data_IF_525156128498
#
_entry.id   IF_525156128498
#
_cell.length_a   1.000
_cell.length_b   1.000
_cell.length_c   1.000
_cell.angle_alpha   90.00
_cell.angle_beta   90.00
_cell.angle_gamma   90.00
#
_symmetry.space_group_name_H-M   'P 1'
#
loop_
_entity.id
_entity.type
_entity.pdbx_description
1 polymer ?
#
# COMPACT_ATOMS: atom_id res chain seq x y z
N UNK A 1 1.47 37.96 7.68
CA UNK A 1 0.54 37.44 7.02
C UNK A 1 0.71 35.99 6.74
N UNK A 2 0.46 34.81 7.59
CA UNK A 2 0.73 33.84 7.20
C UNK A 2 -0.43 33.17 6.32
N UNK A 3 0.03 32.82 5.26
CA UNK A 3 -0.76 31.96 3.85
C UNK A 3 -0.54 30.60 3.62
N UNK A 4 -1.76 29.56 4.89
CA UNK A 4 -1.66 28.26 4.11
C UNK A 4 -2.44 28.15 3.19
N UNK A 5 -1.61 27.06 2.21
CA UNK A 5 -2.39 26.42 1.16
C UNK A 5 -2.25 24.90 1.75
N UNK A 6 -3.86 25.03 1.86
CA UNK A 6 -4.40 23.39 1.42
C UNK A 6 -4.50 22.44 0.00
N UNK A 7 -3.36 21.41 -0.25
CA UNK A 7 -3.96 20.59 -1.41
C UNK A 7 -5.24 19.86 -1.23
N UNK A 8 -6.00 19.91 -2.72
CA UNK A 8 -6.96 19.06 -2.81
C UNK A 8 -6.73 18.34 -4.19
N UNK A 9 -6.93 16.85 -4.45
CA UNK A 9 -6.82 16.21 -5.47
C UNK A 9 -8.24 15.17 -5.89
N UNK A 10 -8.73 15.91 -7.09
CA UNK A 10 -9.76 14.74 -7.93
C UNK A 10 -9.80 14.44 -9.35
N UNK A 11 -10.26 12.82 -9.52
CA UNK A 11 -10.25 12.17 -10.54
C UNK A 11 -11.44 12.00 -11.53
N UNK A 12 -11.04 12.62 -12.74
CA UNK A 12 -11.92 12.72 -14.06
C UNK A 12 -11.71 11.07 -14.53
N UNK A 13 -12.60 10.47 -15.35
CA UNK A 13 -12.43 8.93 -15.82
C UNK A 13 -12.70 9.17 -17.86
N UNK A 14 -11.50 8.32 -18.20
CA UNK A 14 -11.80 8.18 -19.36
C UNK A 14 -11.53 6.68 -19.86
N UNK A 15 -12.45 5.99 -20.37
CA UNK A 15 -12.52 4.61 -20.97
C UNK A 15 -11.58 3.99 -22.38
N UNK A 16 -10.76 2.94 -21.72
CA UNK A 16 -10.47 1.95 -22.69
C UNK A 16 -10.37 2.07 -24.40
N UNK A 17 -9.23 1.32 -25.11
CA UNK A 17 -9.40 0.79 -26.10
C UNK A 17 -8.18 -0.67 -25.63
N UNK A 18 -8.84 -1.74 -25.98
CA UNK A 18 -8.47 -2.51 -26.28
C UNK A 18 -7.74 -3.33 -27.52
N UNK A 19 -6.80 -3.36 -28.22
CA UNK A 19 -6.35 -3.53 -29.53
C UNK A 19 -6.24 -5.21 -29.70
N UNK A 20 -7.26 -6.31 -30.51
CA UNK A 20 -6.90 -7.73 -30.95
C UNK A 20 -6.06 -7.60 -31.72
N UNK A 21 -5.13 -7.76 -31.71
CA UNK A 21 -4.08 -8.31 -33.52
C UNK A 21 -4.49 -9.62 -33.38
N UNK A 22 -5.13 -10.30 -34.85
CA UNK A 22 -5.02 -11.79 -34.83
C UNK A 22 -3.69 -12.11 -35.81
N UNK A 23 -2.95 -13.06 -34.59
CA UNK A 23 -2.41 -13.48 -35.94
C UNK A 23 -1.54 -14.91 -34.56
N UNK A 24 -1.91 -16.06 -35.02
CA UNK A 24 -1.44 -17.60 -34.48
C UNK A 24 0.31 -17.52 -34.48
N UNK A 25 0.68 -16.70 -33.95
CA UNK A 25 2.18 -16.50 -32.98
C UNK A 25 2.49 -17.38 -31.87
N UNK A 26 2.94 -18.05 -31.62
CA UNK A 26 3.40 -18.23 -30.26
C UNK A 26 3.74 -17.28 -29.23
N UNK A 27 3.13 -16.73 -28.46
CA UNK A 27 3.01 -15.82 -27.75
C UNK A 27 4.14 -15.80 -26.36
N UNK A 28 5.36 -17.32 -26.41
CA UNK A 28 6.35 -17.29 -25.43
C UNK A 28 7.81 -17.59 -26.39
N UNK A 29 8.30 -16.46 -26.15
CA UNK A 29 9.97 -16.91 -27.23
C UNK A 29 10.51 -17.82 -25.89
N UNK A 30 11.13 -18.92 -26.83
CA UNK A 30 11.83 -20.32 -26.34
C UNK A 30 12.82 -19.49 -24.63
N UNK A 31 12.70 -20.50 -23.50
CA UNK A 31 13.23 -19.96 -22.42
C UNK A 31 14.97 -20.53 -23.18
N UNK A 32 15.65 -18.84 -23.31
CA UNK A 32 16.31 -19.26 -23.15
C UNK A 32 17.69 -19.52 -21.60
N UNK A 33 18.54 -20.06 -22.16
CA UNK A 33 19.64 -20.30 -21.28
C UNK A 33 20.13 -19.05 -20.45
N UNK A 34 19.72 -17.92 -20.76
CA UNK A 34 20.01 -16.86 -19.59
C UNK A 34 19.43 -16.99 -18.54
N UNK A 35 18.61 -17.44 -18.08
CA UNK A 35 17.59 -17.95 -17.42
C UNK A 35 18.16 -18.63 -15.71
N UNK A 36 19.42 -19.53 -16.82
CA UNK A 36 20.35 -20.46 -15.31
C UNK A 36 21.81 -19.65 -14.89
N UNK A 37 21.86 -18.18 -15.45
CA UNK A 37 22.56 -17.28 -14.88
C UNK A 37 21.84 -16.31 -13.75
N UNK A 38 20.97 -16.08 -13.80
CA UNK A 38 19.72 -15.60 -12.86
C UNK A 38 19.93 -16.37 -11.56
N UNK A 39 19.96 -17.80 -12.12
CA UNK A 39 19.92 -18.73 -10.56
C UNK A 39 21.04 -18.80 -9.73
N UNK A 40 22.19 -17.84 -10.53
CA UNK A 40 23.21 -18.14 -9.65
C UNK A 40 23.85 -16.72 -8.78
N UNK A 41 22.85 -15.73 -8.65
CA UNK A 41 22.87 -14.50 -8.25
C UNK A 41 22.92 -15.67 -6.59
N UNK A 42 23.93 -16.02 -5.76
CA UNK A 42 23.26 -15.80 -4.42
C UNK A 42 22.99 -14.64 -4.36
N UNK A 43 22.11 -14.78 -3.06
CA UNK A 43 21.94 -13.27 -2.30
C UNK A 43 23.00 -12.71 -1.13
N UNK A 44 23.29 -12.24 -1.63
CA UNK A 44 24.55 -10.98 -0.70
C UNK A 44 23.45 -11.13 0.59
N UNK A 45 24.22 -12.27 1.58
CA UNK A 45 23.41 -12.90 2.92
C UNK A 45 24.52 -11.66 3.43
N UNK A 46 24.87 -10.43 4.28
CA UNK A 46 25.87 -9.92 5.31
C UNK A 46 25.85 -11.20 6.20
N UNK A 47 27.30 -11.49 6.97
CA UNK A 47 27.46 -12.27 7.73
C UNK A 47 26.51 -12.27 8.51
N UNK A 48 26.03 -13.02 8.84
CA UNK A 48 25.30 -13.52 10.36
C UNK A 48 25.61 -12.87 11.72
N UNK A 49 27.17 -12.40 12.29
CA UNK A 49 27.39 -12.32 13.08
C UNK A 49 27.19 -10.86 13.75
N UNK A 50 26.93 -10.05 13.23
CA UNK A 50 26.76 -8.48 13.37
C UNK A 50 25.41 -7.66 12.72
N UNK A 51 24.30 -8.39 11.94
CA UNK A 51 23.46 -7.96 11.53
C UNK A 51 22.30 -7.38 12.41
N UNK A 52 22.37 -5.70 12.69
CA UNK A 52 21.11 -5.58 13.64
C UNK A 52 20.03 -5.84 12.90
N UNK A 53 19.00 -6.29 13.98
CA UNK A 53 17.72 -6.66 13.88
C UNK A 53 16.87 -5.40 14.43
N UNK A 54 15.65 -5.74 13.56
CA UNK A 54 14.45 -4.53 13.31
C UNK A 54 13.04 -5.29 13.45
N UNK A 55 12.79 -5.64 14.77
CA UNK A 55 11.44 -6.15 15.04
C UNK A 55 10.25 -5.46 15.24
N UNK A 56 8.87 -5.99 14.53
CA UNK A 56 7.87 -5.67 14.46
C UNK A 56 7.04 -6.49 15.06
N UNK A 57 5.97 -6.27 16.00
CA UNK A 57 4.46 -6.70 16.36
C UNK A 57 3.53 -6.57 15.69
N UNK A 58 2.55 -7.14 14.67
CA UNK A 58 1.46 -6.49 14.22
C UNK A 58 0.35 -7.86 15.10
N UNK A 59 -0.79 -7.66 14.68
CA UNK A 59 -2.10 -8.15 15.36
C UNK A 59 -2.96 -7.86 13.76
N UNK A 60 -3.39 -8.70 13.76
CA UNK A 60 -5.07 -8.93 12.58
C UNK A 60 -5.49 -9.06 13.22
N UNK A 61 -6.90 -8.20 13.08
CA UNK A 61 -8.03 -7.98 13.74
C UNK A 61 -9.41 -7.88 13.34
N UNK A 62 -10.42 -7.46 13.23
CA UNK A 62 -11.47 -6.94 13.16
C UNK A 62 -11.87 -5.16 13.59
N UNK A 63 -11.72 -4.60 12.71
CA UNK A 63 -12.06 -3.64 13.29
C UNK A 63 -13.05 -2.33 12.81
N UNK A 64 -13.94 -1.90 13.56
CA UNK A 64 -15.28 -0.82 12.53
C UNK A 64 -14.22 0.68 12.64
N UNK A 65 -14.70 0.91 11.48
CA UNK A 65 -14.59 2.56 10.50
C UNK A 65 -16.09 3.30 10.69
N UNK A 66 -16.04 4.08 10.90
CA UNK A 66 -16.86 4.93 10.96
C UNK A 66 -16.90 6.21 9.34
N UNK A 67 -17.33 5.77 8.35
CA UNK A 67 -16.52 6.16 7.10
C UNK A 67 -17.28 6.94 6.71
N UNK A 68 -18.58 7.12 6.94
CA UNK A 68 -19.52 8.08 7.20
C UNK A 68 -20.37 8.27 8.26
N UNK A 69 -21.44 9.30 8.48
CA UNK A 69 -22.07 9.47 9.68
C UNK A 69 -23.35 8.22 9.72
N UNK A 70 -23.47 7.98 8.11
CA UNK A 70 -24.64 6.73 7.38
C UNK A 70 -24.32 5.24 7.47
N UNK A 71 -22.76 5.07 7.56
CA UNK A 71 -22.22 3.88 7.33
C UNK A 71 -21.28 3.66 8.27
N UNK A 72 -20.96 2.32 8.60
CA UNK A 72 -19.60 1.22 9.24
C UNK A 72 -18.98 0.64 8.14
N UNK A 73 -17.95 0.29 7.95
CA UNK A 73 -17.17 -0.49 7.65
C UNK A 73 -15.77 -1.82 8.29
N UNK A 74 -16.57 -2.72 8.31
CA UNK A 74 -16.02 -3.68 9.24
C UNK A 74 -14.84 -4.37 8.58
N UNK A 75 -13.50 -3.81 8.79
CA UNK A 75 -12.63 -3.92 7.94
C UNK A 75 -11.73 -4.78 8.82
N UNK A 76 -10.68 -5.27 8.22
CA UNK A 76 -9.33 -6.67 8.60
C UNK A 76 -8.47 -5.32 8.82
N UNK A 77 -7.77 -5.74 9.99
CA UNK A 77 -6.68 -4.67 10.40
C UNK A 77 -5.57 -5.39 10.50
N UNK A 78 -4.41 -4.96 10.09
CA UNK A 78 -2.92 -4.90 11.31
C UNK A 78 -3.01 -4.03 12.20
N UNK A 79 -3.12 -4.41 13.28
CA UNK A 79 -2.90 -3.26 14.79
C UNK A 79 -3.74 -2.13 14.67
N UNK A 80 -5.15 -2.40 14.15
CA UNK A 80 -6.49 -1.86 14.47
C UNK A 80 -6.45 -0.27 13.83
N UNK A 81 -5.37 -0.38 12.43
CA UNK A 81 -5.44 0.82 11.36
C UNK A 81 -5.43 0.58 10.06
N UNK A 82 -5.84 1.43 9.27
CA UNK A 82 -5.66 1.10 7.70
C UNK A 82 -5.21 2.22 6.62
N UNK A 83 -3.95 2.38 6.43
CA UNK A 83 -3.18 1.10 6.45
C UNK A 83 -2.60 0.48 7.80
N UNK A 84 -1.83 -0.04 7.85
CA UNK A 84 -1.08 -1.01 8.93
C UNK A 84 -0.54 0.32 9.24
N UNK A 85 0.30 0.09 10.57
CA UNK A 85 1.05 1.29 10.69
C UNK A 85 2.51 0.94 9.89
N UNK A 86 3.45 1.92 9.18
CA UNK A 86 4.37 1.80 8.30
C UNK A 86 5.98 1.02 8.94
N UNK A 87 6.21 0.35 8.24
CA UNK A 87 7.53 -0.76 9.11
C UNK A 87 8.41 0.27 8.40
N UNK A 88 9.41 0.25 9.32
CA UNK A 88 10.80 1.56 8.69
C UNK A 88 12.28 0.59 8.86
N UNK A 89 13.18 0.19 8.58
CA UNK A 89 14.07 -0.67 8.45
C UNK A 89 15.15 0.01 7.59
N UNK A 90 16.45 -0.17 8.25
CA UNK A 90 17.50 0.19 7.47
C UNK A 90 17.85 -0.63 6.55
N UNK A 91 18.54 -0.35 5.29
CA UNK A 91 19.13 -1.24 4.19
C UNK A 91 20.89 -1.68 5.06
N UNK A 92 20.82 -2.84 4.72
CA UNK A 92 21.68 -3.70 5.78
C UNK A 92 20.68 -4.93 6.67
N UNK A 93 19.88 -4.19 7.61
CA UNK A 93 19.46 -4.92 8.93
C UNK A 93 18.61 -5.88 8.07
N UNK A 94 17.82 -6.78 9.53
CA UNK A 94 17.57 -8.11 9.37
C UNK A 94 16.04 -7.01 9.54
N UNK A 95 14.17 -7.61 8.99
CA UNK A 95 13.56 -7.13 9.01
C UNK A 95 12.55 -8.28 9.58
N UNK A 96 12.47 -8.12 10.93
CA UNK A 96 12.07 -9.49 11.78
C UNK A 96 10.23 -8.74 11.72
N UNK A 97 9.29 -9.77 11.31
CA UNK A 97 7.96 -9.06 11.56
C UNK A 97 7.02 -10.73 12.39
N UNK A 98 6.67 -10.47 13.31
CA UNK A 98 5.94 -11.33 14.56
C UNK A 98 4.13 -10.92 13.56
N UNK A 99 3.99 -12.01 13.60
CA UNK A 99 2.41 -11.63 13.08
C UNK A 99 1.18 -12.70 13.71
N UNK A 100 0.56 -11.96 14.58
CA UNK A 100 -0.86 -12.51 15.25
C UNK A 100 -1.79 -12.74 14.97
N UNK A 101 -2.64 -13.71 14.76
CA UNK A 101 -3.59 -13.79 13.95
C UNK A 101 -5.09 -13.72 15.13
N UNK A 102 -5.60 -12.79 15.34
CA UNK A 102 -6.64 -12.81 16.30
C UNK A 102 -8.20 -12.49 15.69
N UNK A 103 -8.25 -12.60 13.94
CA UNK A 103 -9.08 -12.62 13.55
C UNK A 103 -9.57 -14.13 13.02
N UNK A 104 -11.00 -14.98 12.76
CA UNK A 104 -11.38 -15.68 12.73
C UNK A 104 -11.42 -16.40 11.36
N UNK A 105 -10.81 -16.16 10.19
CA UNK A 105 -10.37 -16.59 9.55
C UNK A 105 -8.60 -16.54 9.62
N UNK A 106 -8.48 -17.51 8.10
CA UNK A 106 -6.61 -17.55 8.32
C UNK A 106 -5.83 -16.72 7.05
N UNK A 107 -5.42 -16.07 8.11
CA UNK A 107 -4.12 -14.75 7.40
C UNK A 107 -3.09 -14.98 7.05
N UNK A 108 -2.33 -14.25 6.71
CA UNK A 108 -1.17 -13.70 6.04
C UNK A 108 -0.19 -12.57 6.03
N UNK A 109 1.03 -13.16 6.02
CA UNK A 109 1.96 -11.58 5.76
C UNK A 109 2.56 -11.95 4.64
N UNK A 110 2.64 -11.31 3.42
CA UNK A 110 3.51 -10.91 2.35
C UNK A 110 3.69 -9.81 1.85
N UNK A 111 4.88 -9.92 1.67
CA UNK A 111 6.07 -8.47 2.26
C UNK A 111 6.76 -8.40 0.38
N UNK A 112 6.36 -7.27 -0.37
CA UNK A 112 6.94 -6.92 -1.50
C UNK A 112 8.69 -6.55 -1.19
N UNK A 113 9.36 -7.60 -0.88
CA UNK A 113 10.69 -7.79 -0.96
C UNK A 113 11.44 -7.93 -1.72
N UNK A 114 12.65 -7.15 -2.71
CA UNK A 114 13.04 -7.70 -3.79
C UNK A 114 14.15 -9.13 -3.62
N UNK A 115 14.73 -9.28 -2.18
CA UNK A 115 15.28 -10.67 -2.14
C UNK A 115 14.39 -11.35 -0.59
N UNK A 116 13.89 -12.62 -0.82
CA UNK A 116 13.29 -13.09 0.69
C UNK A 116 13.73 -14.67 0.49
N UNK A 117 13.59 -15.22 1.18
CA UNK A 117 13.76 -16.55 1.13
C UNK A 117 12.06 -17.05 1.22
N UNK A 118 11.66 -17.78 0.11
CA UNK A 118 10.45 -18.66 0.24
C UNK A 118 9.50 -18.68 1.27
N UNK A 119 10.88 -19.27 2.65
CA UNK A 119 9.75 -20.03 4.21
C UNK A 119 9.12 -18.43 4.42
N UNK A 120 9.80 -17.45 4.22
CA UNK A 120 9.47 -15.97 4.73
C UNK A 120 7.66 -15.25 3.97
N UNK A 121 7.66 -15.73 2.33
CA UNK A 121 6.98 -15.36 1.55
C UNK A 121 5.62 -14.78 1.63
N UNK A 122 5.10 -16.09 2.69
CA UNK A 122 3.50 -15.38 3.20
C UNK A 122 2.48 -15.64 2.10
N UNK A 123 2.42 -16.57 1.11
CA UNK A 123 1.65 -16.95 -0.05
C UNK A 123 1.43 -18.15 -0.69
N UNK A 124 0.40 -18.56 -1.38
CA UNK A 124 -0.18 -19.71 -1.45
C UNK A 124 0.75 -20.79 -1.93
N UNK A 125 2.05 -20.45 -2.37
CA UNK A 125 3.21 -21.02 -2.54
C UNK A 125 3.67 -21.98 -1.21
N UNK A 126 3.87 -21.44 -0.28
CA UNK A 126 4.09 -21.59 0.83
C UNK A 126 3.41 -23.31 1.34
N UNK A 127 1.87 -23.32 1.04
CA UNK A 127 1.19 -24.39 1.34
C UNK A 127 1.37 -25.60 0.32
N UNK A 128 1.52 -24.92 -1.18
CA UNK A 128 1.78 -25.68 -2.16
C UNK A 128 2.80 -26.84 -2.03
N UNK A 129 3.92 -25.71 -1.59
CA UNK A 129 5.34 -26.75 -1.93
C UNK A 129 5.85 -27.17 -0.23
N UNK A 130 5.08 -26.49 0.76
CA UNK A 130 5.32 -27.26 1.83
C UNK A 130 6.38 -27.04 3.29
N UNK A 131 7.32 -25.25 2.08
CA UNK A 131 8.21 -24.73 2.49
C UNK A 131 7.51 -23.69 3.67
N UNK A 132 7.97 -23.27 4.42
CA UNK A 132 7.65 -22.27 5.02
C UNK A 132 5.49 -22.43 5.61
N UNK A 133 4.95 -23.77 5.24
CA UNK A 133 3.69 -23.32 5.18
C UNK A 133 2.98 -22.67 6.88
N UNK A 134 3.74 -22.62 7.47
CA UNK A 134 2.74 -21.88 8.80
C UNK A 134 3.07 -20.72 8.68
N UNK A 135 3.29 -19.81 7.70
CA UNK A 135 3.19 -18.92 6.78
C UNK A 135 1.85 -18.25 6.78
N UNK A 136 0.78 -19.41 6.36
CA UNK A 136 -0.36 -19.24 6.32
C UNK A 136 -1.07 -19.22 8.20
N UNK A 137 -1.41 -18.35 8.44
CA UNK A 137 -1.53 -18.20 10.16
C UNK A 137 -2.78 -18.45 10.32
N UNK A 138 -3.40 -19.44 11.04
CA UNK A 138 -4.67 -20.21 10.89
C UNK A 138 -5.83 -19.16 12.47
N UNK A 139 -6.67 -19.40 12.77
CA UNK A 139 -7.40 -18.29 13.99
C UNK A 139 -6.35 -18.36 15.13
N UNK A 140 -6.15 -17.83 16.21
CA UNK A 140 -5.52 -17.84 17.22
C UNK A 140 -4.34 -17.99 17.21
N UNK A 141 -3.28 -18.13 15.82
CA UNK A 141 -1.88 -18.74 15.56
C UNK A 141 -1.30 -17.42 15.60
N UNK A 142 0.38 -17.39 15.05
CA UNK A 142 1.15 -16.82 14.90
C UNK A 142 2.15 -17.06 13.78
N UNK A 143 3.17 -16.38 13.01
CA UNK A 143 4.36 -16.65 12.99
C UNK A 143 5.36 -15.02 12.71
N UNK A 144 6.66 -15.80 12.26
CA UNK A 144 7.58 -15.03 12.18
C UNK A 144 8.25 -15.02 11.10
N UNK A 145 7.98 -13.53 10.01
CA UNK A 145 8.87 -12.95 9.14
C UNK A 145 10.02 -12.63 9.40
N UNK A 146 10.92 -13.37 8.29
CA UNK A 146 12.34 -12.55 8.29
C UNK A 146 12.76 -12.08 6.80
N UNK A 147 13.14 -10.97 6.85
CA UNK A 147 13.87 -10.27 5.62
C UNK A 147 15.12 -10.22 5.74
N UNK A 148 16.37 -10.08 4.73
CA UNK A 148 17.17 -9.66 4.54
C UNK A 148 17.34 -8.42 3.60
N UNK A 149 17.42 -7.09 4.25
CA UNK A 149 17.18 -6.01 3.57
C UNK A 149 18.14 -5.13 2.99
N UNK A 150 18.26 -5.86 1.46
CA UNK A 150 19.53 -4.98 0.63
C UNK A 150 19.45 -3.93 -0.08
N UNK A 151 18.43 -3.56 -0.34
CA UNK A 151 17.96 -2.52 -1.25
C UNK A 151 17.16 -2.03 -0.53
N UNK A 152 17.70 -0.44 -0.18
CA UNK A 152 16.80 0.68 -0.18
C UNK A 152 15.74 1.64 -1.16
N UNK A 153 14.19 1.56 -0.61
CA UNK A 153 12.95 1.72 -1.71
C UNK A 153 11.73 2.14 -0.42
N UNK A 154 10.69 2.00 -1.21
CA UNK A 154 9.57 1.86 -0.55
C UNK A 154 8.86 0.81 -1.49
N UNK A 155 8.16 -0.38 -0.48
CA UNK A 155 7.71 -1.15 -1.03
C UNK A 155 6.52 -1.39 -0.11
N UNK A 156 5.76 -2.52 -0.10
CA UNK A 156 4.34 -2.60 0.81
C UNK A 156 3.88 -4.11 1.18
N UNK A 157 3.43 -4.34 1.80
CA UNK A 157 3.00 -5.87 1.80
C UNK A 157 1.45 -5.93 2.48
N UNK A 158 0.76 -7.37 2.51
CA UNK A 158 -0.60 -7.30 1.92
C UNK A 158 -0.59 -8.61 2.74
N UNK A 159 -1.73 -9.07 2.90
CA UNK A 159 -2.56 -10.38 3.31
C UNK A 159 -2.47 -11.28 1.60
N UNK A 160 -2.54 -12.74 1.80
CA UNK A 160 -2.23 -13.61 0.85
C UNK A 160 -3.15 -14.88 1.04
N UNK A 161 -3.77 -14.96 2.13
CA UNK A 161 -3.98 -16.46 2.38
C UNK A 161 -5.03 -16.92 1.44
N UNK A 162 -6.19 -16.19 1.10
CA UNK A 162 -7.01 -16.38 -0.03
C UNK A 162 -7.68 -17.57 0.84
N UNK A 163 -8.76 -17.19 1.91
CA UNK A 163 -9.36 -18.04 2.78
C UNK A 163 -10.48 -18.46 2.80
N UNK A 164 -11.85 -19.37 2.64
CA UNK A 164 -13.13 -19.80 3.22
C UNK A 164 -13.90 -18.80 1.67
N UNK A 165 -13.35 -19.03 0.69
CA UNK A 165 -14.05 -19.11 -0.90
C UNK A 165 -13.85 -17.35 -0.86
N UNK A 166 -13.07 -16.95 -0.01
CA UNK A 166 -12.27 -15.35 -0.51
C UNK A 166 -11.20 -15.29 -1.10
N UNK A 167 -11.19 -14.68 -1.91
CA UNK A 167 -9.92 -14.24 -2.93
C UNK A 167 -8.52 -13.38 -2.17
N UNK A 168 -7.54 -13.13 -2.85
CA UNK A 168 -6.66 -12.18 -1.87
C UNK A 168 -7.12 -10.78 -2.34
N UNK A 169 -7.47 -10.65 -3.49
CA UNK A 169 -8.33 -8.92 -3.38
C UNK A 169 -9.68 -8.67 -2.18
N UNK A 170 -10.07 -9.68 -1.40
CA UNK A 170 -10.93 -9.24 -0.98
C UNK A 170 -10.57 -9.25 0.65
N UNK A 171 -9.45 -9.81 0.73
CA UNK A 171 -8.43 -9.88 1.67
C UNK A 171 -7.80 -8.24 2.13
N UNK A 172 -7.34 -7.93 0.96
CA UNK A 172 -6.46 -6.16 0.77
C UNK A 172 -7.96 -5.51 0.81
N UNK A 173 -8.76 -5.20 -0.27
CA UNK A 173 -10.06 -4.13 0.50
C UNK A 173 -10.82 -4.53 1.24
N UNK A 174 -10.53 -5.39 1.71
CA UNK A 174 -10.76 -4.83 3.47
C UNK A 174 -10.15 -4.49 4.48
N UNK A 175 -8.89 -4.50 4.21
CA UNK A 175 -8.02 -3.42 4.63
C UNK A 175 -6.48 -3.75 5.31
N UNK A 176 -6.07 -5.19 4.66
CA UNK A 176 -5.09 -6.49 5.15
C UNK A 176 -4.12 -5.70 4.18
N UNK A 177 -3.69 -4.76 4.51
CA UNK A 177 -2.36 -3.99 3.43
C UNK A 177 -1.40 -3.32 4.48
N UNK A 178 -0.21 -2.66 4.06
CA UNK A 178 0.52 -1.80 4.91
C UNK A 178 1.68 -1.77 3.69
N UNK A 179 2.78 -0.44 4.21
CA UNK A 179 4.02 0.10 3.71
C UNK A 179 5.00 -0.59 4.48
N UNK A 180 5.77 -0.67 3.43
CA UNK A 180 7.40 -0.33 4.21
C UNK A 180 8.53 0.24 3.72
N UNK A 181 9.31 1.01 4.46
CA UNK A 181 10.26 2.22 3.89
C UNK A 181 11.36 1.46 4.38
N UNK A 182 12.12 1.36 3.40
CA UNK A 182 13.79 0.96 3.44
C UNK A 182 14.73 2.24 2.96
N UNK A 183 15.35 2.40 4.92
CA UNK A 183 16.16 3.84 4.33
C UNK A 183 17.59 3.50 4.21
N UNK A 184 18.18 4.26 3.42
CA UNK A 184 19.71 4.38 3.25
C UNK A 184 20.50 4.38 4.22
N UNK A 185 21.54 4.22 4.21
CA UNK A 185 22.56 5.14 5.23
C UNK A 185 24.12 4.91 4.09
N UNK A 186 24.73 6.25 3.91
CA UNK A 186 24.03 7.53 4.18
C UNK A 186 22.96 7.88 3.32
N UNK A 187 21.89 8.88 3.48
CA UNK A 187 20.60 8.76 3.05
C UNK A 187 21.13 9.65 1.85
N UNK A 188 20.32 9.62 -0.03
CA UNK A 188 20.96 10.33 -1.22
C UNK A 188 20.87 11.76 -0.71
N UNK A 189 19.49 12.28 0.15
CA UNK A 189 19.08 13.31 -0.37
C UNK A 189 18.49 13.90 0.91
N UNK A 190 18.80 15.06 2.20
CA UNK A 190 17.71 15.51 3.27
C UNK A 190 16.64 15.64 2.94
N UNK A 191 15.73 15.17 3.56
CA UNK A 191 14.19 15.57 3.41
C UNK A 191 13.78 15.91 4.48
N UNK A 192 13.08 17.22 5.04
CA UNK A 192 12.27 17.80 5.86
C UNK A 192 11.02 16.89 6.10
N UNK A 193 10.13 16.37 5.42
CA UNK A 193 9.19 16.02 5.31
C UNK A 193 9.10 14.58 4.90
N UNK A 194 8.82 13.26 5.13
CA UNK A 194 8.52 11.97 4.83
C UNK A 194 7.46 11.44 5.24
N UNK A 195 6.40 11.65 3.75
CA UNK A 195 5.02 11.29 4.13
C UNK A 195 4.70 10.32 3.08
N UNK A 196 3.90 9.24 3.63
CA UNK A 196 3.35 7.96 2.91
C UNK A 196 2.26 7.84 3.00
N UNK A 197 1.55 7.77 1.76
CA UNK A 197 0.13 8.46 1.36
C UNK A 197 -0.27 6.10 0.34
N UNK A 198 -1.74 5.51 0.89
CA UNK A 198 -1.53 4.72 0.21
C UNK A 198 -3.30 4.65 -0.48
N UNK A 199 -2.93 4.01 -1.31
CA UNK A 199 -4.36 4.47 -1.76
C UNK A 199 -5.09 3.53 -2.19
N UNK A 200 -6.19 3.13 -2.15
CA UNK A 200 -7.49 1.74 -1.84
C UNK A 200 -8.17 2.35 -1.84
N UNK A 201 -9.38 0.57 -1.79
CA UNK A 201 -11.00 1.12 -2.00
C UNK A 201 -11.42 0.56 -0.41
N UNK A 202 -12.59 0.76 -0.01
CA UNK A 202 -13.10 -0.04 1.04
C UNK A 202 -13.31 -1.31 0.30
N UNK A 203 -13.66 -2.69 1.25
CA UNK A 203 -14.20 -3.59 0.96
C UNK A 203 -15.82 -3.88 1.26
N UNK A 204 -16.06 -5.24 0.78
CA UNK A 204 -17.46 -5.08 0.88
C UNK A 204 -18.38 -5.77 2.21
N UNK A 205 -17.64 -5.37 3.23
CA UNK A 205 -18.81 -5.62 5.04
C UNK A 205 -18.91 -4.45 5.11
N UNK A 206 -19.78 -3.41 4.36
CA UNK A 206 -20.19 -1.87 4.89
C UNK A 206 -21.80 -2.10 5.36
N UNK A 207 -22.25 -1.73 6.60
CA UNK A 207 -23.21 -1.50 7.37
C UNK A 207 -23.78 -0.09 7.05
N UNK A 208 -24.85 -0.24 6.59
CA UNK A 208 -25.76 0.90 6.50
C UNK A 208 -26.38 1.96 7.65
N UNK A 209 -25.64 2.07 8.32
CA UNK A 209 -27.01 2.93 9.51
C UNK A 209 -28.62 3.30 8.84
N UNK A 210 -28.27 4.34 8.01
CA UNK A 210 -29.00 4.92 7.29
C UNK A 210 -28.73 4.92 6.28
N UNK A 211 -30.00 6.07 5.15
CA UNK A 211 -29.70 6.13 3.48
C UNK A 211 -28.88 7.09 3.54
N UNK A 212 -27.46 7.14 2.82
CA UNK A 212 -26.94 8.49 3.02
C UNK A 212 -25.13 7.75 2.02
N UNK A 213 -24.67 8.50 1.46
CA UNK A 213 -23.25 8.77 0.81
C UNK A 213 -22.10 7.56 1.78
N UNK A 214 -21.19 6.93 0.70
CA UNK A 214 -20.31 6.05 1.81
C UNK A 214 -19.37 6.63 0.66
N UNK A 215 -17.95 6.52 1.29
CA UNK A 215 -16.85 6.89 0.68
C UNK A 215 -16.80 5.47 -0.50
N UNK A 216 -16.24 5.92 -1.81
CA UNK A 216 -15.73 4.45 -2.52
C UNK A 216 -13.97 3.99 -2.22
N UNK A 217 -13.82 5.60 -2.70
CA UNK A 217 -12.04 5.60 -2.56
C UNK A 217 -11.41 6.21 -1.09
N UNK A 218 -10.74 5.57 -0.86
CA UNK A 218 -9.78 6.03 0.63
C UNK A 218 -8.12 5.88 -0.05
N UNK A 219 -8.03 6.99 0.94
CA UNK A 219 -6.54 7.46 1.49
C UNK A 219 -6.04 7.00 2.81
N UNK A 220 -5.21 6.58 2.72
CA UNK A 220 -4.67 5.94 4.44
C UNK A 220 -6.05 5.80 5.73
N UNK A 221 -6.98 5.27 4.92
CA UNK A 221 -7.96 4.52 5.88
C UNK A 221 -9.71 5.54 5.43
N UNK A 222 -9.29 6.71 4.80
CA UNK A 222 -10.28 7.90 4.92
C UNK A 222 -10.79 8.22 3.48
N UNK A 223 -11.76 8.25 3.36
CA UNK A 223 -12.34 9.19 2.02
C UNK A 223 -13.57 9.99 1.94
N UNK A 224 -13.71 10.25 0.96
CA UNK A 224 -14.76 11.70 0.79
C UNK A 224 -15.96 11.13 0.37
N UNK A 225 -17.29 10.69 1.44
CA UNK A 225 -18.50 10.16 1.02
C UNK A 225 -19.13 10.88 -0.09
N UNK A 226 -19.30 10.05 -0.92
CA UNK A 226 -20.09 10.63 -2.13
C UNK A 226 -19.35 10.73 -3.25
N UNK A 227 -17.95 11.28 -3.13
CA UNK A 227 -17.18 11.30 -3.90
C UNK A 227 -17.03 13.03 -4.86
N UNK A 228 -16.74 13.50 -5.92
CA UNK A 228 -16.55 14.61 -6.26
C UNK A 228 -17.82 15.23 -6.09
N UNK A 229 -19.01 14.58 -6.61
CA UNK A 229 -20.51 15.56 -6.74
C UNK A 229 -20.82 15.98 -5.23
N UNK A 230 -20.26 15.09 -4.01
CA UNK A 230 -20.57 15.65 -2.70
C UNK A 230 -19.99 17.28 -2.36
N UNK A 231 -18.79 16.93 -2.75
CA UNK A 231 -17.94 18.81 -3.13
C UNK A 231 -18.84 19.26 -3.96
N UNK A 232 -18.30 18.76 -4.88
CA UNK A 232 -19.74 20.14 -5.49
C UNK A 232 -20.70 20.97 -5.03
N UNK A 233 -22.04 19.91 -4.39
CA UNK A 233 -22.70 19.87 -3.52
C UNK A 233 -22.53 21.11 -2.36
N UNK A 234 -21.43 20.46 -1.56
CA UNK A 234 -20.51 21.19 -0.33
C UNK A 234 -20.09 22.60 -0.87
N UNK A 235 -19.12 23.18 -1.97
CA UNK A 235 -19.73 24.25 -3.19
C UNK A 235 -20.16 25.39 -3.19
N UNK A 236 -21.45 24.37 -3.51
CA UNK A 236 -22.60 25.77 -3.47
C UNK A 236 -23.39 25.96 -2.53
N UNK A 237 -23.19 24.93 -1.50
CA UNK A 237 -23.95 25.57 -0.47
C UNK A 237 -23.02 26.16 0.26
N UNK A 238 -21.70 25.50 0.70
CA UNK A 238 -20.70 26.38 1.58
C UNK A 238 -19.12 26.86 1.03
N UNK A 239 -19.46 27.23 -0.04
CA UNK A 239 -17.83 27.75 -1.19
C UNK A 239 -16.92 26.71 -0.18
N UNK A 240 -15.64 27.51 -0.68
CA UNK A 240 -14.43 26.87 -0.22
C UNK A 240 -13.84 26.18 0.73
N UNK A 241 -14.65 26.97 1.50
CA UNK A 241 -14.58 26.68 3.15
C UNK A 241 -15.02 25.51 3.63
N UNK A 242 -16.51 25.19 3.33
CA UNK A 242 -16.86 23.93 3.47
C UNK A 242 -16.16 22.92 3.13
N UNK A 243 -15.60 22.80 1.89
CA UNK A 243 -14.60 21.83 0.79
C UNK A 243 -14.07 21.45 1.76
N UNK A 244 -12.72 22.44 2.12
CA UNK A 244 -11.65 22.42 2.87
C UNK A 244 -12.17 21.55 4.22
N UNK A 245 -13.01 22.70 4.85
CA UNK A 245 -13.91 21.57 6.41
C UNK A 245 -13.85 19.81 5.63
N UNK A 246 -14.85 19.96 5.16
CA UNK A 246 -15.12 18.43 4.77
C UNK A 246 -13.36 17.78 4.19
N UNK A 247 -12.54 18.03 3.44
CA UNK A 247 -11.40 17.43 3.34
C UNK A 247 -10.70 17.50 4.70
N UNK A 248 -10.36 17.92 5.78
CA UNK A 248 -9.49 18.32 6.86
C UNK A 248 -10.72 16.83 7.68
N UNK A 249 -11.85 16.74 7.50
CA UNK A 249 -12.22 15.56 7.76
C UNK A 249 -11.92 13.75 7.14
N UNK A 250 -11.70 14.08 5.90
CA UNK A 250 -12.16 12.97 5.13
C UNK A 250 -11.25 12.60 4.01
N UNK A 251 -9.83 13.20 4.72
CA UNK A 251 -8.60 12.92 3.64
C UNK A 251 -7.30 13.41 4.47
N UNK A 252 -6.24 12.91 4.69
CA UNK A 252 -4.86 12.99 5.24
C UNK A 252 -4.43 14.72 4.55
N UNK A 253 -4.49 15.48 5.39
CA UNK A 253 -3.61 16.77 5.39
C UNK A 253 -2.35 16.83 5.75
N UNK A 254 -1.60 17.29 4.98
CA UNK A 254 0.10 17.71 4.94
C UNK A 254 -0.11 18.76 5.71
N UNK A 255 0.84 19.21 6.17
CA UNK A 255 1.46 20.60 6.77
C UNK A 255 3.14 20.77 5.67
N UNK A 256 3.05 21.97 5.15
CA UNK A 256 4.79 21.80 4.87
C UNK A 256 5.30 23.60 5.32
N UNK A 257 6.37 24.07 5.33
CA UNK A 257 6.84 25.55 5.42
C UNK A 257 7.47 25.23 4.18
N UNK A 258 7.29 26.64 3.52
CA UNK A 258 8.22 27.51 2.62
C UNK A 258 9.61 26.93 2.16
N UNK A 259 10.64 26.09 1.41
CA UNK A 259 11.53 26.08 1.63
C UNK A 259 11.72 24.28 2.09
N UNK A 260 11.00 23.73 2.74
CA UNK A 260 11.22 22.60 3.11
C UNK A 260 10.86 21.50 2.03
N UNK A 261 11.73 20.43 1.92
CA UNK A 261 11.89 19.58 1.14
C UNK A 261 11.06 18.14 1.63
N UNK A 262 10.09 17.68 0.79
CA UNK A 262 8.88 16.88 0.86
C UNK A 262 8.97 15.57 0.16
N UNK A 263 9.30 14.36 0.24
CA UNK A 263 8.85 13.32 0.05
C UNK A 263 7.47 12.65 0.25
N UNK A 264 7.10 11.84 -0.84
CA UNK A 264 5.64 11.12 -0.68
C UNK A 264 5.92 9.75 -1.23
N UNK A 265 5.83 9.44 -0.17
CA UNK A 265 5.50 7.49 -0.77
C UNK A 265 4.60 7.05 -0.98
N UNK A 266 4.04 7.14 -2.46
CA UNK A 266 2.84 7.02 -3.24
C UNK A 266 2.24 5.58 -3.23
N UNK A 267 1.80 4.62 -3.02
CA UNK A 267 1.33 3.37 -2.92
C UNK A 267 -0.17 3.32 -3.65
N UNK A 268 -0.49 2.38 -4.05
CA UNK A 268 -2.07 1.75 -4.76
C UNK A 268 -2.34 0.58 -4.43
N UNK A 269 -2.97 0.02 -3.16
CA UNK A 269 -3.18 -1.11 -3.28
C UNK A 269 -4.85 -1.21 -3.82
N UNK A 270 -5.32 -0.31 -3.86
CA UNK A 270 -7.16 -0.48 -4.91
C UNK A 270 -6.88 -1.33 -6.30
N UNK A 271 -8.22 -1.26 -6.42
CA UNK A 271 -8.25 -2.28 -7.98
C UNK A 271 -8.38 -1.16 -9.06
N UNK A 272 -8.49 0.03 -8.62
CA UNK A 272 -8.56 1.02 -9.48
C UNK A 272 -6.89 1.54 -9.97
N UNK A 273 -7.18 1.91 -11.13
CA UNK A 273 -5.29 2.94 -11.39
C UNK A 273 -5.85 4.15 -11.01
N UNK A 274 -4.91 4.50 -10.39
CA UNK A 274 -5.49 6.68 -10.22
C UNK A 274 -4.00 6.92 -10.88
N UNK A 275 -3.97 8.42 -10.98
CA UNK A 275 -3.66 9.22 -11.25
C UNK A 275 -2.85 10.40 -9.83
N UNK A 276 -1.77 10.37 -9.19
CA UNK A 276 -0.90 11.24 -8.59
C UNK A 276 -0.23 12.25 -8.86
N UNK A 277 -1.33 13.51 -8.62
CA UNK A 277 -0.20 14.54 -8.76
C UNK A 277 -0.58 15.94 -7.56
N UNK A 278 0.26 16.85 -7.64
CA UNK A 278 0.01 17.68 -6.78
C UNK A 278 -0.06 19.33 -7.72
N UNK A 279 -1.49 19.49 -7.50
CA UNK A 279 -1.49 21.21 -7.75
C UNK A 279 -0.64 22.48 -7.50
N UNK A 280 -0.14 22.97 -8.25
CA UNK A 280 0.53 23.64 -8.18
C UNK A 280 1.98 23.92 -7.92
N UNK A 281 2.51 22.74 -7.49
CA UNK A 281 3.64 21.88 -7.29
C UNK A 281 4.32 21.22 -8.45
N UNK A 282 5.53 21.24 -8.68
CA UNK A 282 6.85 20.50 -9.63
C UNK A 282 6.87 19.49 -8.55
N UNK A 283 6.96 18.39 -9.01
CA UNK A 283 7.62 16.97 -8.68
C UNK A 283 8.73 17.18 -9.23
N UNK A 284 9.84 16.89 -8.30
CA UNK A 284 11.69 17.03 -8.84
C UNK A 284 11.99 15.58 -9.27
N UNK A 285 11.70 14.72 -8.45
CA UNK A 285 11.94 13.60 -9.06
C UNK A 285 10.88 12.69 -8.65
N UNK A 286 10.64 11.30 -9.24
CA UNK A 286 9.98 10.29 -9.38
C UNK A 286 10.71 8.96 -9.30
N UNK A 287 10.64 8.18 -8.52
CA UNK A 287 11.41 6.79 -8.62
C UNK A 287 10.44 5.57 -7.97
N UNK A 288 10.34 4.69 -9.33
CA UNK A 288 9.59 3.54 -9.11
C UNK A 288 10.03 2.45 -8.18
N UNK A 289 9.39 1.71 -7.69
CA UNK A 289 9.71 0.77 -6.41
C UNK A 289 11.24 -0.01 -6.86
N UNK A 290 11.52 -0.43 -8.50
CA UNK A 290 12.51 -0.61 -8.78
C UNK A 290 13.70 0.77 -9.61
N UNK A 291 13.73 1.58 -8.65
CA UNK A 291 14.83 2.95 -8.58
C UNK A 291 14.90 3.50 -9.84
N UNK A 292 14.02 3.46 -10.81
CA UNK A 292 13.76 4.19 -12.30
C UNK A 292 13.52 5.21 -12.14
N UNK A 293 14.47 6.60 -12.20
CA UNK A 293 13.63 8.11 -12.29
C UNK A 293 12.54 8.16 -13.31
N UNK A 294 11.37 8.22 -12.93
CA UNK A 294 10.03 8.84 -13.98
C UNK A 294 10.45 10.87 -13.69
N UNK A 295 10.18 11.20 -14.30
CA UNK A 295 10.11 12.78 -14.22
C UNK A 295 8.59 13.03 -14.77
N UNK A 296 7.57 13.30 -13.91
CA UNK A 296 6.54 13.36 -14.04
C UNK A 296 5.51 14.13 -13.86
N UNK A 297 4.49 15.12 -14.03
CA UNK A 297 3.69 15.78 -13.10
C UNK A 297 2.53 15.04 -12.57
N UNK A 298 2.48 13.92 -13.50
CA UNK A 298 1.48 13.15 -13.17
C UNK A 298 1.63 11.40 -13.13
N UNK A 299 1.45 11.10 -12.09
CA UNK A 299 2.06 9.12 -11.76
C UNK A 299 1.17 8.41 -11.72
N UNK A 300 0.92 7.80 -12.83
CA UNK A 300 -0.05 6.56 -13.04
C UNK A 300 0.17 5.76 -11.90
N UNK A 301 -0.34 5.42 -11.12
CA UNK A 301 -0.52 4.37 -10.00
C UNK A 301 -1.32 2.78 -10.37
N UNK A 302 -0.62 1.99 -10.67
CA UNK A 302 -1.40 0.62 -11.19
C UNK A 302 -1.96 -0.21 -10.04
N UNK A 303 -2.29 -0.90 -10.23
CA UNK A 303 -2.84 -1.98 -8.89
C UNK A 303 -1.26 -2.72 -8.72
N UNK A 304 -0.78 -2.36 -7.30
CA UNK A 304 0.21 -2.98 -6.69
C UNK A 304 1.91 -1.97 -6.95
N UNK A 305 1.48 -0.65 -6.93
CA UNK A 305 2.63 0.00 -7.11
C UNK A 305 3.25 0.89 -6.09
#
# INVERSE_FOLDING_TARGET
>A
MDIKYGLIAIPVVIAIFAIAIPGNEPFLPEIDSKVQEVSKIQPQIADAEEQKVRDYTLVIEATDFEVSPTAVWHAWTFNGTIPAPTLRVQEGELLRVRVINNHNLTHSFHAHMADYDPKHDGSPINTITGVGAGSMIPPGGEWTYEYNVNTSGTTFFHDHAASEGLGIKDHILQGLYGSIIIERDPPKTFIDRDIVIVMSEIGYDVERKSKGPVPFYIMNGKGVPGGEKALEEIFKEKGLDGVVEQFNKTIPVHYAKVGETVQFHVINLGEQIHSFHLHGNKMISSTNDRGSVITSQTLPLVQGT
#
